data_IF_136198991490
#
_entry.id   IF_136198991490
#
_cell.length_a   1.000
_cell.length_b   1.000
_cell.length_c   1.000
_cell.angle_alpha   90.00
_cell.angle_beta   90.00
_cell.angle_gamma   90.00
#
_symmetry.space_group_name_H-M   'P 1'
#
loop_
_entity.id
_entity.type
_entity.pdbx_description
1 polymer ?
#
# COMPACT_ATOMS: atom_id res chain seq x y z
N UNK A 1 26.08 -8.04 -33.94
CA UNK A 1 25.78 -9.03 -33.22
C UNK A 1 27.20 -9.98 -32.71
N UNK A 2 27.94 -10.23 -34.09
CA UNK A 2 29.20 -10.77 -34.07
C UNK A 2 30.39 -10.27 -32.93
N UNK A 3 30.25 -8.86 -33.14
CA UNK A 3 31.36 -8.37 -32.36
C UNK A 3 31.21 -8.39 -30.64
N UNK A 4 29.29 -8.23 -30.52
CA UNK A 4 29.21 -8.59 -29.01
C UNK A 4 29.70 -10.26 -28.53
N UNK A 5 29.34 -10.94 -29.14
CA UNK A 5 30.08 -12.43 -28.84
C UNK A 5 31.26 -12.68 -28.80
N UNK A 6 32.27 -11.67 -29.81
CA UNK A 6 33.40 -11.85 -29.64
C UNK A 6 34.13 -10.59 -28.21
N UNK A 7 33.80 -9.62 -27.69
CA UNK A 7 33.87 -8.70 -27.18
C UNK A 7 33.67 -9.70 -25.52
N UNK A 8 32.49 -10.36 -25.22
CA UNK A 8 32.00 -11.02 -24.50
C UNK A 8 32.95 -12.49 -23.97
N UNK A 9 33.72 -12.90 -25.15
CA UNK A 9 33.91 -14.17 -25.46
C UNK A 9 33.26 -15.67 -25.48
N UNK A 10 31.83 -15.62 -26.02
CA UNK A 10 30.34 -16.18 -26.00
C UNK A 10 31.03 -17.07 -27.62
N UNK A 11 30.56 -17.91 -27.55
CA UNK A 11 30.31 -19.10 -28.56
C UNK A 11 28.95 -18.44 -29.34
N UNK A 12 29.35 -18.25 -30.28
CA UNK A 12 27.93 -17.62 -31.42
C UNK A 12 27.31 -18.67 -32.09
N UNK A 13 27.49 -19.60 -31.87
CA UNK A 13 26.14 -20.75 -32.19
C UNK A 13 25.71 -21.04 -30.93
N UNK A 14 26.24 -21.05 -29.69
CA UNK A 14 25.45 -21.18 -28.57
C UNK A 14 24.30 -20.09 -28.53
N UNK A 15 25.12 -19.03 -28.75
CA UNK A 15 24.27 -17.79 -28.20
C UNK A 15 23.25 -17.62 -29.56
N UNK A 16 22.68 -18.49 -30.77
CA UNK A 16 21.85 -18.23 -31.43
C UNK A 16 21.29 -19.44 -30.98
N UNK A 17 21.83 -20.30 -30.42
CA UNK A 17 21.08 -22.14 -30.08
C UNK A 17 20.14 -21.26 -28.86
N UNK A 18 20.68 -20.79 -27.94
CA UNK A 18 19.58 -19.58 -27.14
C UNK A 18 18.64 -19.14 -27.09
N UNK A 19 19.01 -18.18 -28.28
CA UNK A 19 18.51 -17.34 -28.56
C UNK A 19 17.00 -17.75 -29.62
N UNK A 20 17.24 -19.15 -30.30
CA UNK A 20 16.17 -19.53 -30.72
C UNK A 20 15.51 -20.65 -30.45
N UNK A 21 15.97 -21.25 -29.10
CA UNK A 21 14.92 -21.79 -28.01
C UNK A 21 13.92 -22.06 -27.25
N UNK A 22 13.09 -22.77 -27.41
CA UNK A 22 12.05 -23.00 -27.31
C UNK A 22 11.85 -22.18 -25.84
N UNK A 23 10.57 -21.87 -24.96
CA UNK A 23 10.31 -21.61 -23.33
C UNK A 23 10.44 -22.90 -23.11
N UNK A 24 11.79 -23.08 -21.87
CA UNK A 24 11.45 -24.09 -21.00
C UNK A 24 10.04 -24.33 -20.61
N UNK A 25 10.38 -25.71 -19.61
CA UNK A 25 9.14 -25.77 -18.74
C UNK A 25 8.47 -24.93 -17.93
N UNK A 26 9.53 -23.97 -17.27
CA UNK A 26 9.64 -23.56 -16.05
C UNK A 26 9.15 -21.89 -16.81
N UNK A 27 9.08 -21.57 -17.90
CA UNK A 27 8.79 -19.92 -18.49
C UNK A 27 7.55 -20.79 -19.15
N UNK A 28 7.22 -21.48 -19.10
CA UNK A 28 5.78 -22.09 -19.67
C UNK A 28 4.72 -22.22 -18.44
N UNK A 29 5.56 -22.24 -17.19
CA UNK A 29 4.34 -22.46 -16.08
C UNK A 29 4.58 -21.04 -15.45
N UNK A 30 5.51 -20.15 -15.32
CA UNK A 30 5.82 -18.68 -15.39
C UNK A 30 4.71 -18.16 -16.07
N UNK A 31 3.97 -18.47 -17.44
CA UNK A 31 3.26 -17.65 -18.07
C UNK A 31 1.83 -18.28 -17.86
N UNK A 32 1.47 -19.44 -17.60
CA UNK A 32 0.66 -19.48 -16.59
C UNK A 32 0.13 -19.17 -15.39
N UNK A 33 0.96 -18.91 -14.88
CA UNK A 33 1.08 -18.12 -12.97
C UNK A 33 0.71 -16.57 -13.76
N UNK A 34 1.22 -16.04 -14.77
CA UNK A 34 0.90 -14.65 -15.07
C UNK A 34 -0.43 -13.84 -14.57
N UNK A 35 -1.43 -14.51 -15.34
CA UNK A 35 -3.46 -14.13 -14.98
C UNK A 35 -3.14 -14.19 -13.32
N UNK A 36 -3.31 -15.36 -12.87
CA UNK A 36 -2.90 -15.17 -11.47
C UNK A 36 -2.83 -14.23 -10.63
N UNK A 37 -1.42 -14.25 -10.54
CA UNK A 37 -0.66 -13.10 -10.06
C UNK A 37 -1.31 -11.45 -10.25
N UNK A 38 -1.53 -11.44 -11.30
CA UNK A 38 -2.24 -10.01 -12.12
C UNK A 38 -3.60 -9.88 -11.66
N UNK A 39 -4.28 -10.58 -11.39
CA UNK A 39 -5.58 -10.85 -10.71
C UNK A 39 -5.57 -10.43 -9.31
N UNK A 40 -4.72 -11.05 -8.88
CA UNK A 40 -4.38 -10.94 -7.25
C UNK A 40 -3.94 -9.55 -7.20
N UNK A 41 -2.83 -8.98 -8.12
CA UNK A 41 -2.63 -7.99 -7.69
C UNK A 41 -3.47 -6.66 -8.12
N UNK A 42 -4.74 -6.94 -8.95
CA UNK A 42 -5.91 -5.81 -9.06
C UNK A 42 -6.82 -5.85 -7.98
N UNK A 43 -7.04 -7.30 -7.76
CA UNK A 43 -8.30 -7.54 -6.86
C UNK A 43 -7.54 -6.20 -5.07
N UNK A 44 -6.80 -6.14 -4.89
CA UNK A 44 -6.12 -5.71 -3.82
C UNK A 44 -5.46 -4.11 -4.46
N UNK A 45 -5.56 -3.95 -5.15
CA UNK A 45 -5.74 -2.23 -5.69
C UNK A 45 -4.52 -2.30 -5.75
N UNK A 46 -3.54 -2.85 -6.27
CA UNK A 46 -2.21 -2.95 -6.21
C UNK A 46 -1.20 -2.57 -5.10
N UNK A 47 -2.29 -2.89 -3.62
CA UNK A 47 -1.34 -3.10 -2.60
C UNK A 47 -0.47 -3.78 -2.04
N UNK A 48 -0.94 -5.05 -2.79
CA UNK A 48 -0.41 -6.42 -2.56
C UNK A 48 0.98 -6.13 -2.94
N UNK A 49 2.31 -6.53 -2.56
CA UNK A 49 3.47 -6.81 -3.11
C UNK A 49 3.47 -8.18 -3.23
N UNK A 50 5.29 -8.48 -3.34
CA UNK A 50 5.67 -9.90 -4.01
C UNK A 50 5.31 -11.21 -2.48
N UNK A 51 5.73 -10.61 -1.20
CA UNK A 51 5.47 -11.18 0.05
C UNK A 51 3.68 -11.56 0.13
N UNK A 52 2.53 -10.80 -0.35
CA UNK A 52 1.66 -10.64 0.21
C UNK A 52 1.08 -11.81 -1.19
N UNK A 53 1.11 -11.70 -2.50
CA UNK A 53 0.88 -12.28 -3.52
C UNK A 53 1.28 -13.29 -3.21
N UNK A 54 2.65 -14.04 -2.76
CA UNK A 54 3.04 -15.50 -2.48
C UNK A 54 1.98 -16.31 -1.26
N UNK A 55 1.36 -15.64 -0.17
CA UNK A 55 0.37 -16.29 0.43
C UNK A 55 -0.84 -16.23 -0.20
N UNK A 56 -1.34 -15.10 -1.11
CA UNK A 56 -2.15 -15.62 -1.68
C UNK A 56 -2.57 -16.84 -2.51
N UNK A 57 -1.44 -17.05 -3.45
CA UNK A 57 -0.68 -17.92 -3.90
C UNK A 57 -0.69 -19.60 -3.20
N UNK A 58 -0.33 -19.46 -2.29
CA UNK A 58 -0.38 -20.56 -0.95
C UNK A 58 -1.03 -21.26 -0.54
N UNK A 59 -2.40 -19.78 0.02
CA UNK A 59 -3.57 -20.29 0.61
C UNK A 59 -4.70 -20.20 -0.89
N UNK A 60 -4.39 -20.05 -2.15
CA UNK A 60 -4.85 -21.07 -3.26
C UNK A 60 -4.20 -22.41 -3.88
N UNK A 61 -3.69 -23.04 -3.33
CA UNK A 61 -2.77 -24.16 -3.64
C UNK A 61 -1.81 -24.06 -4.35
N UNK A 62 -1.20 -22.85 -4.71
CA UNK A 62 -0.56 -23.02 -5.78
C UNK A 62 1.28 -22.85 -4.86
N UNK A 63 1.94 -23.47 -5.38
CA UNK A 63 3.52 -23.75 -4.63
C UNK A 63 4.18 -22.18 -5.68
N UNK A 64 4.00 -21.06 -5.37
CA UNK A 64 4.89 -20.07 -5.65
C UNK A 64 5.70 -19.43 -4.82
N UNK A 65 7.08 -19.52 -4.61
CA UNK A 65 7.69 -18.68 -3.54
C UNK A 65 7.85 -16.87 -4.11
N UNK A 66 8.51 -16.41 -3.11
CA UNK A 66 8.70 -15.42 -3.36
C UNK A 66 9.65 -14.42 -4.33
N UNK A 67 10.34 -15.11 -4.73
CA UNK A 67 11.48 -15.03 -5.83
C UNK A 67 10.71 -15.20 -6.88
N UNK A 68 10.01 -16.11 -7.25
CA UNK A 68 9.06 -16.50 -8.42
C UNK A 68 7.92 -15.72 -8.62
N UNK A 69 7.55 -15.26 -7.51
CA UNK A 69 6.31 -13.89 -7.66
C UNK A 69 7.27 -12.42 -7.88
N UNK A 70 8.38 -12.14 -7.71
CA UNK A 70 9.01 -11.18 -8.29
C UNK A 70 9.42 -11.24 -9.48
N UNK A 71 9.72 -12.53 -9.64
CA UNK A 71 9.98 -12.07 -11.66
C UNK A 71 8.51 -12.49 -12.62
N UNK A 72 7.89 -12.71 -11.63
CA UNK A 72 6.39 -12.35 -12.57
C UNK A 72 6.15 -11.34 -12.65
N UNK A 73 5.91 -10.59 -11.78
CA UNK A 73 5.76 -9.52 -11.30
C UNK A 73 6.24 -8.19 -12.49
N UNK A 74 7.97 -8.34 -12.25
CA UNK A 74 9.02 -7.48 -13.04
C UNK A 74 8.29 -7.62 -14.11
N UNK A 75 8.39 -9.09 -14.74
CA UNK A 75 7.82 -9.44 -16.82
C UNK A 75 6.31 -8.62 -16.85
N UNK A 76 5.67 -8.24 -15.93
CA UNK A 76 4.54 -7.86 -16.43
C UNK A 76 4.65 -5.86 -15.67
N UNK A 77 5.52 -5.55 -15.28
CA UNK A 77 5.82 -4.45 -14.85
C UNK A 77 4.83 -3.63 -13.85
N UNK A 78 4.51 -4.88 -12.97
CA UNK A 78 3.41 -4.90 -11.74
C UNK A 78 4.14 -4.39 -10.32
N UNK A 79 4.16 -2.77 -10.06
CA UNK A 79 4.79 -2.48 -9.03
C UNK A 79 3.91 -2.49 -7.95
N UNK A 80 3.66 -2.63 -6.80
CA UNK A 80 2.90 -2.28 -5.95
C UNK A 80 3.11 -1.20 -4.86
N UNK A 81 1.91 -0.32 -5.00
CA UNK A 81 2.10 0.84 -4.11
C UNK A 81 1.93 0.42 -2.38
N UNK A 82 2.32 1.84 -1.99
CA UNK A 82 1.94 1.75 -0.29
C UNK A 82 1.15 2.65 0.07
N UNK A 83 -0.28 2.48 -0.15
CA UNK A 83 -1.80 3.38 0.23
C UNK A 83 -0.71 4.53 1.37
N UNK A 84 -1.24 5.72 1.74
CA UNK A 84 -0.90 6.72 2.42
C UNK A 84 -2.40 6.42 3.42
N UNK A 85 -1.38 6.40 4.78
CA UNK A 85 -2.28 6.32 5.91
C UNK A 85 -3.95 7.11 5.74
N UNK A 86 -5.08 6.30 5.74
CA UNK A 86 -6.00 6.90 5.66
C UNK A 86 -6.48 8.35 6.99
N UNK A 87 -5.85 9.49 6.87
CA UNK A 87 -6.54 10.45 8.33
C UNK A 87 -7.70 10.88 7.58
N UNK A 88 -8.96 10.94 8.65
CA UNK A 88 -9.51 11.82 8.41
C UNK A 88 -9.62 13.19 8.58
N UNK A 89 -10.00 14.03 7.43
CA UNK A 89 -9.49 15.64 7.74
C UNK A 89 -11.00 16.28 8.36
N UNK A 90 -11.12 16.39 9.72
CA UNK A 90 -12.17 17.08 10.35
C UNK A 90 -12.01 18.78 10.51
N UNK A 91 -11.07 19.26 9.81
CA UNK A 91 -11.11 21.02 9.25
C UNK A 91 -10.95 21.19 8.18
N UNK A 92 -12.20 22.00 7.64
CA UNK A 92 -11.81 22.73 6.55
C UNK A 92 -10.98 24.24 6.81
N UNK A 93 -9.69 23.63 7.08
CA UNK A 93 -8.73 25.21 7.66
C UNK A 93 -8.45 25.73 6.19
N UNK A 94 -8.54 25.26 5.14
CA UNK A 94 -8.66 26.46 3.55
C UNK A 94 -9.58 27.23 3.59
N UNK A 95 -9.97 28.54 4.53
CA UNK A 95 -10.83 29.63 4.54
C UNK A 95 -10.12 30.77 4.88
N UNK A 96 -10.50 31.97 4.15
CA UNK A 96 -9.88 33.36 4.43
C UNK A 96 -10.99 33.87 6.14
N UNK A 97 -11.36 33.55 6.79
CA UNK A 97 -11.98 33.88 7.79
C UNK A 97 -10.90 33.33 8.64
N UNK A 98 -10.74 34.29 9.98
CA UNK A 98 -9.71 34.61 10.83
C UNK A 98 -9.79 33.71 12.22
N UNK A 99 -9.11 33.68 13.14
CA UNK A 99 -9.50 33.12 14.41
C UNK A 99 -10.14 33.99 15.73
N UNK A 100 -11.43 33.07 15.82
CA UNK A 100 -11.69 33.47 17.30
C UNK A 100 -10.59 34.24 18.27
N UNK A 101 -11.00 34.80 18.75
CA UNK A 101 -10.12 34.90 20.36
C UNK A 101 -10.06 33.92 21.38
N UNK A 102 -8.93 33.58 21.97
CA UNK A 102 -9.08 32.83 22.58
C UNK A 102 -9.44 32.85 24.29
N UNK A 103 -11.06 33.15 24.16
CA UNK A 103 -10.92 33.95 25.83
C UNK A 103 -10.56 33.26 27.15
N UNK A 104 -10.11 31.80 27.13
CA UNK A 104 -9.38 31.07 27.76
C UNK A 104 -8.07 31.00 28.39
N UNK A 105 -7.25 32.11 26.99
CA UNK A 105 -5.86 31.91 27.43
C UNK A 105 -5.46 32.78 28.67
N UNK A 106 -6.49 34.09 29.11
CA UNK A 106 -6.16 35.08 30.25
C UNK A 106 -6.07 34.01 31.41
N UNK A 107 -6.51 32.84 31.49
CA UNK A 107 -6.43 32.22 33.23
C UNK A 107 -8.63 32.68 33.73
N UNK A 108 -9.30 31.77 32.86
CA UNK A 108 -10.60 32.49 34.17
C UNK A 108 -10.32 31.28 34.75
N UNK A 109 -10.86 31.78 36.24
CA UNK A 109 -11.22 30.86 37.28
C UNK A 109 -13.16 30.49 36.93
N UNK A 110 -13.13 29.61 37.33
CA UNK A 110 -14.72 28.76 36.78
C UNK A 110 -15.07 28.63 38.47
N UNK A 111 -16.40 28.95 38.64
CA UNK A 111 -16.62 28.71 39.88
C UNK A 111 -18.00 28.32 40.61
N UNK A 112 -18.40 27.45 39.05
CA UNK A 112 -19.10 26.05 38.98
C UNK A 112 -19.07 25.06 38.15
N UNK A 113 -20.09 24.80 38.10
CA UNK A 113 -20.10 23.17 36.52
C UNK A 113 -21.32 24.61 35.47
N UNK A 114 -20.88 23.91 34.78
CA UNK A 114 -21.74 24.76 33.16
C UNK A 114 -21.05 25.33 32.75
N UNK A 115 -19.76 26.22 32.84
CA UNK A 115 -19.25 27.54 32.86
C UNK A 115 -18.40 27.48 31.66
N UNK A 116 -17.64 26.49 31.54
CA UNK A 116 -16.45 25.93 30.38
C UNK A 116 -16.87 24.70 29.65
N UNK A 117 -17.12 24.40 28.50
CA UNK A 117 -17.25 22.98 28.27
C UNK A 117 -16.01 22.97 27.22
N UNK A 118 -15.23 22.20 27.23
CA UNK A 118 -14.34 21.60 26.61
C UNK A 118 -15.01 20.16 25.74
N UNK A 119 -14.20 20.19 24.56
CA UNK A 119 -14.94 19.32 23.42
C UNK A 119 -13.72 19.01 22.27
N UNK A 120 -13.61 17.83 22.30
CA UNK A 120 -12.79 17.20 21.11
C UNK A 120 -13.23 16.31 20.56
N UNK A 121 -12.95 15.67 19.54
CA UNK A 121 -13.28 14.81 18.31
C UNK A 121 -12.46 13.98 18.09
N UNK A 122 -12.03 12.72 18.02
CA UNK A 122 -11.25 11.92 17.62
C UNK A 122 -11.94 10.45 16.67
N UNK A 123 -10.96 10.01 16.14
CA UNK A 123 -11.30 8.55 15.42
C UNK A 123 -10.64 7.49 15.84
N UNK A 124 -11.76 6.24 16.01
CA UNK A 124 -11.19 4.98 17.14
C UNK A 124 -11.46 3.88 15.37
N UNK A 125 -10.44 3.41 15.40
CA UNK A 125 -10.22 2.14 14.66
C UNK A 125 -10.58 0.91 14.93
N UNK A 126 -12.00 0.81 14.14
CA UNK A 126 -12.68 -0.66 14.06
C UNK A 126 -11.69 -1.66 12.95
N UNK A 127 -12.51 -3.08 13.34
CA UNK A 127 -11.87 -3.95 12.80
C UNK A 127 -11.38 -3.91 11.05
N UNK A 128 -12.43 -3.04 10.13
CA UNK A 128 -12.83 -2.69 8.79
C UNK A 128 -13.47 -1.42 8.63
N UNK A 129 -13.32 -0.79 9.50
CA UNK A 129 -13.88 0.67 9.40
C UNK A 129 -13.65 1.09 10.65
N UNK A 130 -13.63 2.95 10.42
CA UNK A 130 -13.65 3.91 11.84
C UNK A 130 -14.44 4.34 12.17
N UNK A 131 -14.94 5.03 13.42
CA UNK A 131 -16.01 5.49 14.11
C UNK A 131 -15.66 6.96 14.41
N UNK A 132 -16.32 8.20 14.62
CA UNK A 132 -15.78 9.16 15.31
C UNK A 132 -16.53 9.00 16.84
N UNK A 133 -15.89 9.66 17.79
CA UNK A 133 -16.33 9.54 19.47
C UNK A 133 -15.55 11.18 19.47
N UNK A 134 -17.04 11.83 19.76
CA UNK A 134 -16.86 12.64 20.76
C UNK A 134 -16.92 13.09 22.49
N UNK A 135 -15.58 14.02 22.74
CA UNK A 135 -16.17 13.78 24.12
C UNK A 135 -16.15 15.20 24.48
N UNK A 136 -17.17 15.44 25.43
CA UNK A 136 -17.70 16.44 26.14
C UNK A 136 -17.36 16.63 27.32
N UNK A 137 -16.54 17.36 27.98
CA UNK A 137 -16.29 18.28 29.54
C UNK A 137 -16.83 19.22 30.36
N UNK A 138 -16.96 19.04 31.22
CA UNK A 138 -17.21 20.07 32.14
C UNK A 138 -15.90 20.95 32.80
N UNK A 139 -15.30 21.79 32.24
CA UNK A 139 -13.47 22.09 32.43
C UNK A 139 -13.53 22.45 34.00
N UNK A 140 -14.91 22.63 34.86
CA UNK A 140 -15.04 22.30 36.32
C UNK A 140 -14.77 21.69 37.07
N UNK A 141 -15.19 20.45 36.55
CA UNK A 141 -15.57 18.81 37.26
C UNK A 141 -14.55 17.85 37.32
#
# INVERSE_FOLDING_TARGET
MIHICESLKVNRTAFYAWQSSSPTLRELDDTHMQPIVRNIFWQHQRRYGTRRIAKELEAMGYTCGRARVRKIMAQMNLVAIQPRSFKPRTTASRHRLGYSPNLLAEGIELSSCNQVWVGDITYVGLQNCFAYLAVLMDLYS
#
